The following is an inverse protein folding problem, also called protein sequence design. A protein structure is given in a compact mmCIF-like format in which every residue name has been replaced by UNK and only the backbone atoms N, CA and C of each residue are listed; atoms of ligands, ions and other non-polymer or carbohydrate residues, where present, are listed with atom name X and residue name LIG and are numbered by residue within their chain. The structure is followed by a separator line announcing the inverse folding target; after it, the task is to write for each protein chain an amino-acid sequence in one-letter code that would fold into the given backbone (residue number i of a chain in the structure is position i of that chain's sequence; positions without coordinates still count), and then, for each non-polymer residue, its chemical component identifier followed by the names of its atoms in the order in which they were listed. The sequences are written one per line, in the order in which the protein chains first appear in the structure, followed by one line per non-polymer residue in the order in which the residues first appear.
data_IF_121925412911
#
_entry.id   IF_121925412911
#
_cell.length_a   1.000
_cell.length_b   1.000
_cell.length_c   1.000
_cell.angle_alpha   90.00
_cell.angle_beta   90.00
_cell.angle_gamma   90.00
#
_symmetry.space_group_name_H-M   'P 1'
#
loop_
_entity.id
_entity.type
_entity.pdbx_description
1 polymer ?
#
# COMPACT_ATOMS: atom_id res chain seq x y z
N UNK A 1 23.12 -11.71 -4.29
CA UNK A 1 23.46 -10.37 -3.62
C UNK A 1 24.67 -9.79 -3.65
N UNK A 2 24.75 -8.69 -3.95
CA UNK A 2 25.96 -7.87 -4.91
C UNK A 2 26.01 -6.60 -3.38
N UNK A 3 27.52 -6.72 -3.09
CA UNK A 3 27.83 -5.96 -1.67
C UNK A 3 28.74 -4.82 -1.91
N UNK A 4 28.36 -3.40 -1.99
CA UNK A 4 29.83 -2.60 -2.04
C UNK A 4 29.84 -2.04 -0.83
N UNK A 5 31.02 -1.72 -0.32
CA UNK A 5 31.76 -1.11 0.75
C UNK A 5 32.23 -0.01 0.48
N UNK A 6 32.79 0.66 1.75
CA UNK A 6 33.16 2.26 1.90
C UNK A 6 32.35 3.35 1.00
N UNK A 7 31.36 3.01 0.71
CA UNK A 7 30.38 4.01 0.59
C UNK A 7 30.09 5.11 0.98
N UNK A 8 29.98 6.49 0.60
CA UNK A 8 29.87 7.65 1.54
C UNK A 8 28.13 7.50 2.36
N UNK A 9 28.13 7.85 3.35
CA UNK A 9 27.11 7.81 4.20
C UNK A 9 26.29 8.77 4.15
N UNK A 10 24.90 8.97 3.53
CA UNK A 10 23.89 10.58 3.05
C UNK A 10 23.72 11.13 4.93
N UNK A 11 24.11 10.81 5.82
CA UNK A 11 23.69 10.79 6.84
C UNK A 11 25.00 11.28 7.97
N UNK A 12 26.37 11.18 7.63
CA UNK A 12 27.39 11.34 8.68
C UNK A 12 28.44 11.73 7.68
N UNK A 13 28.10 11.80 6.12
CA UNK A 13 29.51 11.75 5.34
C UNK A 13 31.13 11.24 5.61
N UNK A 14 30.61 9.75 6.49
CA UNK A 14 31.75 8.94 6.71
C UNK A 14 31.64 7.74 5.23
N UNK A 15 33.05 7.61 4.96
CA UNK A 15 33.16 6.32 4.01
C UNK A 15 33.01 5.33 4.88
N UNK A 16 32.11 5.15 4.73
CA UNK A 16 31.62 3.30 6.41
C UNK A 16 30.46 3.01 5.59
N UNK A 17 29.19 3.47 4.80
CA UNK A 17 28.32 2.41 4.35
C UNK A 17 28.62 1.54 3.63
N UNK A 18 28.10 1.09 3.90
CA UNK A 18 28.17 -0.19 3.17
C UNK A 18 26.66 -0.63 2.30
N UNK A 19 26.54 -0.98 0.77
CA UNK A 19 25.18 -0.95 0.48
C UNK A 19 24.88 -2.54 -0.32
N UNK A 20 23.65 -3.16 -0.10
CA UNK A 20 23.54 -4.36 -0.16
C UNK A 20 22.39 -4.22 -1.28
N UNK A 21 22.17 -5.10 -2.19
CA UNK A 21 21.41 -4.95 -3.04
C UNK A 21 21.26 -6.82 -3.37
N UNK A 22 20.21 -7.38 -3.28
CA UNK A 22 19.99 -8.27 -3.52
C UNK A 22 18.05 -8.57 -4.43
N UNK A 23 18.39 -8.93 -5.64
CA UNK A 23 17.22 -9.35 -6.40
C UNK A 23 16.43 -10.39 -5.77
N UNK A 24 14.98 -10.43 -5.62
CA UNK A 24 14.25 -11.37 -5.15
C UNK A 24 13.05 -11.52 -6.18
N UNK A 25 12.13 -12.66 -6.06
CA UNK A 25 10.87 -12.94 -6.74
C UNK A 25 9.75 -12.61 -5.64
N UNK A 26 9.48 -11.80 -5.29
CA UNK A 26 8.45 -11.48 -4.33
C UNK A 26 6.88 -11.84 -5.14
N UNK A 27 5.91 -12.96 -4.51
CA UNK A 27 5.09 -13.59 -4.63
C UNK A 27 4.10 -12.87 -4.88
N UNK A 28 3.24 -12.45 -6.02
CA UNK A 28 2.42 -10.92 -6.68
C UNK A 28 3.22 -10.08 -6.76
N UNK A 29 3.99 -9.31 -6.39
CA UNK A 29 4.84 -8.27 -6.68
C UNK A 29 5.80 -8.33 -7.87
N UNK A 30 6.09 -9.62 -8.12
CA UNK A 30 7.51 -10.07 -9.19
C UNK A 30 8.44 -10.03 -8.88
N UNK A 31 9.81 -9.84 -9.95
CA UNK A 31 10.81 -9.41 -9.36
C UNK A 31 10.86 -7.98 -8.99
N UNK A 32 12.10 -7.61 -7.24
CA UNK A 32 12.05 -6.53 -7.09
C UNK A 32 13.94 -6.70 -6.46
N UNK A 33 14.03 -5.59 -6.26
CA UNK A 33 15.55 -5.09 -5.86
C UNK A 33 14.99 -5.00 -4.28
N UNK A 34 15.98 -5.90 -3.26
CA UNK A 34 16.31 -5.37 -1.98
C UNK A 34 17.61 -4.48 -1.46
N UNK A 35 17.40 -2.88 -1.50
CA UNK A 35 18.14 -2.66 -1.13
C UNK A 35 18.51 -1.65 -0.21
N UNK A 36 19.32 -2.66 0.37
CA UNK A 36 19.69 -1.90 2.17
C UNK A 36 21.09 -1.52 1.85
N UNK A 37 20.95 0.12 2.89
CA UNK A 37 22.37 0.81 3.14
C UNK A 37 22.69 0.60 4.98
N UNK A 38 23.75 0.36 5.48
CA UNK A 38 24.13 0.38 6.76
C UNK A 38 25.60 1.06 6.73
N UNK A 39 25.64 2.01 7.69
CA UNK A 39 26.52 2.60 8.22
C UNK A 39 27.52 2.12 9.55
N UNK A 40 28.57 1.89 9.36
CA UNK A 40 29.10 1.15 10.79
C UNK A 40 29.72 2.74 11.91
N UNK A 41 29.50 4.18 11.40
CA UNK A 41 29.89 4.84 12.07
C UNK A 41 29.15 5.86 12.51
N UNK A 42 27.66 5.77 12.01
CA UNK A 42 26.80 6.24 12.35
C UNK A 42 25.58 5.21 12.98
N UNK A 43 25.28 3.91 12.59
CA UNK A 43 24.74 3.28 12.99
C UNK A 43 23.56 3.38 12.00
N UNK A 44 23.28 4.44 11.22
CA UNK A 44 22.23 4.21 10.47
C UNK A 44 21.93 3.34 9.29
N UNK A 45 20.64 2.85 9.43
CA UNK A 45 20.00 1.44 8.21
C UNK A 45 19.04 2.22 7.75
N UNK A 46 18.92 1.86 6.46
CA UNK A 46 17.92 2.08 5.45
C UNK A 46 17.89 0.64 4.61
N UNK A 47 16.54 0.47 4.29
CA UNK A 47 15.95 -0.55 3.09
C UNK A 47 14.91 0.00 2.64
N UNK A 48 15.44 -0.36 1.08
CA UNK A 48 14.24 0.00 0.29
C UNK A 48 13.99 -0.90 -0.66
N UNK A 49 12.67 -1.32 -1.54
CA UNK A 49 12.32 -1.92 -2.28
C UNK A 49 11.84 -1.25 -3.84
N UNK A 50 12.52 -1.89 -4.68
CA UNK A 50 12.68 -1.26 -5.92
C UNK A 50 12.03 -2.25 -6.58
N UNK A 51 11.21 -2.01 -7.82
CA UNK A 51 10.16 -3.04 -8.71
C UNK A 51 11.95 -3.36 -9.91
N UNK A 52 12.19 -4.88 -10.30
CA UNK A 52 13.54 -4.87 -11.25
C UNK A 52 13.10 -4.71 -12.37
N UNK A 53 11.59 -4.78 -13.01
CA UNK A 53 11.16 -3.92 -14.15
C UNK A 53 10.46 -3.39 -14.39
N UNK A 54 10.09 -2.25 -15.18
CA UNK A 54 8.80 -1.17 -15.59
C UNK A 54 7.79 -2.05 -15.94
N UNK A 55 6.78 -2.01 -15.36
CA UNK A 55 5.37 -2.48 -16.01
C UNK A 55 4.44 -1.36 -16.10
N UNK A 56 3.31 -1.36 -17.22
CA UNK A 56 2.87 -0.28 -17.72
C UNK A 56 1.53 -0.20 -17.07
N UNK A 57 0.87 1.29 -16.70
CA UNK A 57 0.37 1.78 -15.60
C UNK A 57 -0.66 1.09 -15.69
N UNK A 58 -1.91 0.49 -14.11
CA UNK A 58 -2.80 -0.30 -14.65
C UNK A 58 -3.83 -0.01 -13.57
N UNK A 59 -5.18 -0.03 -14.00
CA UNK A 59 -6.33 0.51 -12.88
C UNK A 59 -6.58 -1.10 -12.85
N UNK A 60 -7.21 -1.23 -11.35
CA UNK A 60 -8.00 -2.45 -11.05
C UNK A 60 -9.36 -2.05 -10.27
N UNK A 61 -10.32 -2.42 -10.75
CA UNK A 61 -11.78 -1.97 -10.24
C UNK A 61 -12.38 -3.13 -9.19
N UNK A 62 -13.10 -3.27 -8.49
CA UNK A 62 -13.31 -4.77 -7.67
C UNK A 62 -14.70 -4.45 -7.06
N UNK A 63 -15.56 -4.76 -6.82
CA UNK A 63 -17.10 -4.74 -6.20
C UNK A 63 -16.97 -6.28 -5.62
N UNK A 64 -17.06 -5.39 -4.39
CA UNK A 64 -17.34 -6.73 -2.94
C UNK A 64 -18.88 -6.29 -2.70
N UNK A 65 -19.18 -7.97 -2.79
CA UNK A 65 -20.50 -8.70 -2.83
C UNK A 65 -21.28 -9.39 -1.97
N UNK A 66 -20.06 -10.11 -1.48
CA UNK A 66 -20.48 -11.01 -0.59
C UNK A 66 -19.12 -11.14 0.51
N UNK A 67 -18.85 -11.83 1.69
CA UNK A 67 -18.08 -11.89 2.71
C UNK A 67 -17.08 -13.20 2.43
N UNK A 68 -16.88 -13.88 1.21
CA UNK A 68 -15.79 -14.71 0.57
C UNK A 68 -14.74 -13.58 0.04
N UNK A 69 -15.58 -12.41 -0.43
CA UNK A 69 -14.48 -11.49 -1.44
C UNK A 69 -13.71 -10.97 -0.46
N UNK A 70 -14.38 -11.13 1.16
CA UNK A 70 -13.35 -10.14 1.82
C UNK A 70 -11.86 -10.81 2.18
N UNK A 71 -11.53 -12.37 1.53
CA UNK A 71 -10.71 -12.91 1.85
C UNK A 71 -9.05 -12.75 0.10
N UNK A 72 -10.23 -12.36 -0.45
CA UNK A 72 -9.08 -11.55 -2.04
C UNK A 72 -8.02 -10.89 -1.55
N UNK A 73 -6.69 -11.14 -1.87
CA UNK A 73 -5.38 -10.67 -2.40
C UNK A 73 -5.56 -9.43 -2.51
N UNK A 74 -4.92 -8.90 -1.79
CA UNK A 74 -4.68 -7.15 -2.47
C UNK A 74 -3.12 -6.91 -2.84
N UNK A 75 -2.51 -6.45 -3.79
CA UNK A 75 -1.08 -6.39 -3.68
C UNK A 75 -1.31 -4.52 -3.99
N UNK A 76 -0.87 -3.73 -3.40
CA UNK A 76 -1.22 -2.14 -3.42
C UNK A 76 0.48 -1.57 -3.55
N UNK A 77 1.34 -1.20 -4.53
CA UNK A 77 2.77 -0.48 -5.49
C UNK A 77 2.42 0.40 -4.19
N UNK A 78 3.56 1.06 -3.98
CA UNK A 78 4.36 2.33 -3.29
C UNK A 78 3.37 3.40 -3.61
N UNK A 79 2.59 3.76 -4.91
CA UNK A 79 2.88 4.86 -5.25
C UNK A 79 1.40 4.55 -6.14
N UNK A 80 0.78 3.37 -5.69
CA UNK A 80 -0.31 3.83 -5.81
C UNK A 80 -1.54 4.25 -4.95
N UNK A 81 -2.50 4.70 -5.89
CA UNK A 81 -3.76 5.19 -4.95
C UNK A 81 -4.69 4.41 -4.67
N UNK A 82 -5.45 4.35 -3.50
CA UNK A 82 -6.48 3.43 -3.48
C UNK A 82 -7.78 4.35 -3.50
N UNK A 83 -8.57 4.15 -4.17
CA UNK A 83 -9.98 4.90 -4.40
C UNK A 83 -11.14 3.77 -3.60
N UNK A 84 -12.05 4.09 -2.57
CA UNK A 84 -13.33 3.55 -2.37
C UNK A 84 -14.40 4.78 -2.44
N UNK A 85 -14.99 4.90 -3.14
CA UNK A 85 -15.90 5.87 -4.05
C UNK A 85 -16.79 5.80 -2.56
N UNK A 86 -17.33 7.21 -2.13
CA UNK A 86 -18.21 7.88 -1.64
C UNK A 86 -17.59 7.14 0.01
N UNK A 87 -16.47 6.81 -0.09
CA UNK A 87 -15.99 6.77 2.01
C UNK A 87 -14.46 7.81 1.67
N UNK A 88 -13.45 7.36 0.84
CA UNK A 88 -12.06 7.70 0.87
C UNK A 88 -10.82 7.61 -0.44
N UNK A 89 -10.02 8.32 -0.72
CA UNK A 89 -9.21 8.44 -1.67
C UNK A 89 -8.01 8.37 -0.44
N UNK A 90 -7.36 7.49 -0.71
CA UNK A 90 -6.08 7.26 -0.25
C UNK A 90 -4.94 7.46 -1.17
N UNK A 91 -4.45 8.82 -1.23
CA UNK A 91 -2.84 8.83 -1.88
C UNK A 91 -1.52 8.04 -1.28
N UNK A 92 -0.68 7.86 -1.79
CA UNK A 92 0.46 7.59 -1.89
C UNK A 92 1.31 8.80 -0.88
N UNK A 93 1.59 8.73 0.34
CA UNK A 93 2.58 9.34 1.30
C UNK A 93 4.12 9.52 0.67
N UNK A 94 4.81 10.50 0.93
CA UNK A 94 6.17 10.23 0.48
C UNK A 94 6.93 8.67 1.34
N UNK A 95 6.25 8.32 1.87
CA UNK A 95 7.20 7.28 2.74
C UNK A 95 5.86 5.68 2.62
N UNK A 96 4.79 5.97 1.82
CA UNK A 96 4.37 5.08 1.03
C UNK A 96 4.92 3.66 0.71
N UNK A 97 5.01 2.34 1.19
CA UNK A 97 5.29 1.26 1.28
C UNK A 97 4.17 0.42 0.28
N UNK A 98 4.90 -0.29 -0.40
CA UNK A 98 4.09 -1.79 -1.47
C UNK A 98 3.88 -2.69 0.01
N UNK A 99 2.49 -3.02 -0.26
CA UNK A 99 2.35 -4.30 0.66
C UNK A 99 1.07 -5.16 0.14
N UNK A 100 1.38 -6.28 0.68
CA UNK A 100 0.51 -7.50 -0.13
C UNK A 100 -1.12 -7.25 1.33
N UNK A 101 -1.86 -7.47 1.04
CA UNK A 101 -3.21 -7.77 1.97
C UNK A 101 -4.01 -8.48 1.38
N UNK A 102 -5.52 -8.08 1.70
CA UNK A 102 -6.70 -8.81 1.55
C UNK A 102 -8.14 -7.68 1.42
N UNK A 103 -8.75 -7.75 0.77
CA UNK A 103 -9.95 -6.68 1.04
C UNK A 103 -10.12 -6.43 2.57
N UNK A 104 -10.52 -7.54 3.34
CA UNK A 104 -10.93 -7.23 4.80
C UNK A 104 -9.72 -6.03 5.13
N UNK A 105 -8.39 -6.46 4.77
CA UNK A 105 -7.14 -5.91 5.88
C UNK A 105 -7.58 -4.71 5.24
N UNK A 106 -7.72 -4.31 3.87
CA UNK A 106 -7.45 -2.97 3.47
C UNK A 106 -8.75 -2.08 4.38
N UNK A 107 -9.64 -2.87 4.65
CA UNK A 107 -11.17 -1.85 4.96
C UNK A 107 -10.75 -1.58 5.97
N UNK A 108 -10.03 -2.55 7.28
CA UNK A 108 -9.97 -2.42 8.43
C UNK A 108 -8.65 -1.23 8.36
N UNK A 109 -7.97 -1.06 7.92
CA UNK A 109 -6.84 0.19 7.55
C UNK A 109 -7.37 1.66 7.47
N UNK A 110 -8.54 1.16 6.11
CA UNK A 110 -9.12 2.60 6.17
C UNK A 110 -10.40 3.19 7.70
N UNK A 111 -10.42 1.89 8.34
CA UNK A 111 -11.78 2.91 9.05
C UNK A 111 -10.62 2.92 10.17
N UNK A 112 -9.68 2.76 10.64
CA UNK A 112 -8.58 3.28 11.22
C UNK A 112 -8.05 4.52 10.93
N UNK A 113 -7.61 4.58 9.81
CA UNK A 113 -7.21 6.17 9.22
C UNK A 113 -8.71 7.34 9.40
N UNK A 114 -10.06 6.76 9.20
CA UNK A 114 -11.40 7.61 9.68
C UNK A 114 -11.14 7.77 11.10
N UNK A 115 -11.08 6.41 11.79
CA UNK A 115 -11.13 6.67 13.56
C UNK A 115 -10.29 7.54 14.04
N UNK A 116 -9.31 8.02 13.36
CA UNK A 116 -8.05 8.45 14.31
C UNK A 116 -8.25 9.92 13.86
N UNK A 117 -8.70 9.78 12.35
CA UNK A 117 -8.80 11.73 12.13
C UNK A 117 -10.23 12.18 12.89
N UNK A 118 -10.89 11.58 13.09
CA UNK A 118 -11.88 11.91 13.91
C UNK A 118 -11.81 12.25 15.50
N UNK A 119 -10.75 11.56 15.54
CA UNK A 119 -10.49 11.71 17.16
C UNK A 119 -9.62 13.21 17.30
N UNK A 120 -8.68 13.61 16.16
CA UNK A 120 -8.16 14.62 16.13
C UNK A 120 -9.07 15.97 15.28
N UNK A 121 -10.20 16.01 15.35
CA UNK A 121 -11.01 16.79 14.86
C UNK A 121 -11.56 17.49 16.04
N UNK A 122 -12.03 18.45 15.74
CA UNK A 122 -13.18 19.57 16.76
C UNK A 122 -14.61 19.37 16.34
N UNK A 123 -15.31 19.76 15.21
CA UNK A 123 -16.49 19.45 14.37
C UNK A 123 -17.26 18.13 14.70
N UNK A 124 -18.32 18.74 15.47
CA UNK A 124 -19.43 17.65 15.99
C UNK A 124 -19.99 16.81 14.44
N UNK A 125 -20.12 17.16 13.40
CA UNK A 125 -20.62 17.04 12.62
C UNK A 125 -19.77 16.55 11.22
N UNK A 126 -18.50 16.65 11.74
CA UNK A 126 -17.62 15.46 10.60
C UNK A 126 -17.11 14.66 11.69
N UNK A 127 -17.13 14.66 12.67
CA UNK A 127 -17.18 13.57 13.52
C UNK A 127 -18.17 11.79 13.50
N UNK A 128 -19.62 12.69 13.48
CA UNK A 128 -20.75 11.89 12.91
C UNK A 128 -20.90 11.65 11.75
N UNK A 129 -19.97 12.33 10.57
CA UNK A 129 -20.49 11.58 9.38
C UNK A 129 -18.66 10.63 9.24
N UNK A 130 -17.93 11.09 10.05
CA UNK A 130 -16.86 9.74 10.14
C UNK A 130 -17.50 8.06 10.92
N UNK A 131 -18.35 8.50 12.12
CA UNK A 131 -18.98 7.30 12.68
C UNK A 131 -20.01 6.61 11.83
N UNK A 132 -20.59 7.83 10.66
CA UNK A 132 -21.66 6.90 9.53
C UNK A 132 -20.80 6.15 8.51
N UNK A 133 -19.71 6.44 8.13
CA UNK A 133 -18.97 5.87 7.67
C UNK A 133 -18.30 4.66 7.95
N UNK A 134 -17.53 4.59 9.50
CA UNK A 134 -17.39 3.30 10.17
C UNK A 134 -18.40 2.18 10.03
N UNK A 135 -19.79 2.75 10.63
CA UNK A 135 -20.73 2.10 10.61
C UNK A 135 -20.91 1.25 8.93
N UNK A 136 -20.97 1.90 7.93
CA UNK A 136 -20.92 1.61 6.48
C UNK A 136 -19.71 0.90 6.20
N UNK A 137 -18.59 0.60 6.79
CA UNK A 137 -17.39 0.12 6.33
C UNK A 137 -17.58 -1.78 7.08
N UNK A 138 -18.47 -1.26 8.26
CA UNK A 138 -18.36 -2.69 9.31
C UNK A 138 -19.74 -3.40 8.45
N UNK A 139 -20.67 -2.79 7.62
CA UNK A 139 -21.85 -3.80 7.22
C UNK A 139 -21.26 -4.66 6.12
N UNK A 140 -20.36 -3.40 5.28
CA UNK A 140 -19.34 -4.47 4.41
C UNK A 140 -18.87 -5.47 4.46
N UNK A 141 -18.05 -5.82 6.01
CA UNK A 141 -17.61 -6.69 6.38
C UNK A 141 -18.23 -7.85 6.45
N UNK A 142 -19.43 -7.69 7.05
CA UNK A 142 -20.32 -8.26 7.62
C UNK A 142 -20.90 -9.18 6.46
N UNK A 143 -20.94 -8.58 5.16
CA UNK A 143 -21.47 -9.40 4.10
C UNK A 143 -23.17 -8.45 3.61
N UNK A 144 -23.46 -7.51 4.49
CA UNK A 144 -24.74 -6.60 4.37
C UNK A 144 -24.85 -5.81 3.31
N UNK A 145 -23.78 -4.82 2.78
CA UNK A 145 -23.33 -3.69 2.12
C UNK A 145 -22.59 -3.90 0.44
N UNK A 146 -22.72 -3.92 -0.32
CA UNK A 146 -21.91 -3.81 -0.90
C UNK A 146 -20.72 -2.20 -1.35
N UNK A 147 -19.23 -2.89 -2.18
CA UNK A 147 -18.29 -1.33 -2.02
C UNK A 147 -17.75 -1.67 -3.49
N UNK A 148 -17.09 -0.69 -4.19
CA UNK A 148 -16.31 -0.63 -5.14
C UNK A 148 -15.19 -0.34 -4.49
N UNK A 149 -14.04 -0.54 -5.00
CA UNK A 149 -12.58 -0.41 -4.67
C UNK A 149 -11.98 -0.70 -6.16
N UNK A 150 -11.00 0.98 -6.06
CA UNK A 150 -10.64 1.19 -7.22
C UNK A 150 -8.99 1.24 -6.83
N UNK A 151 -8.19 0.65 -7.60
CA UNK A 151 -6.42 1.11 -7.24
C UNK A 151 -5.91 1.44 -8.70
N UNK A 152 -5.45 2.34 -8.83
CA UNK A 152 -4.72 3.18 -9.75
C UNK A 152 -3.05 3.63 -9.32
N UNK A 153 -2.61 2.90 -10.26
CA UNK A 153 -1.29 2.54 -9.92
C UNK A 153 -0.20 2.96 -11.27
N UNK A 154 0.51 3.85 -11.18
CA UNK A 154 1.57 4.73 -12.46
C UNK A 154 2.41 3.82 -12.59
N UNK A 155 3.07 3.09 -11.73
CA UNK A 155 4.13 1.93 -11.87
C UNK A 155 3.86 0.77 -12.05
N UNK A 156 2.26 0.31 -12.15
CA UNK A 156 2.10 -1.07 -12.65
C UNK A 156 2.54 -2.15 -12.05
N UNK A 157 3.05 -1.47 -10.16
CA UNK A 157 3.63 -2.78 -9.87
C UNK A 157 1.89 -3.28 -8.70
N UNK A 158 1.08 -2.48 -8.22
CA UNK A 158 -0.77 -2.78 -7.84
C UNK A 158 -1.49 -4.31 -8.98
N UNK A 159 -2.00 -4.99 -7.52
CA UNK A 159 -2.96 -6.15 -8.62
C UNK A 159 -3.98 -6.59 -7.36
N UNK A 160 -5.53 -6.75 -7.91
CA UNK A 160 -6.43 -7.32 -7.18
C UNK A 160 -6.55 -9.24 -7.58
N UNK A 161 -5.92 -9.78 -7.15
CA UNK A 161 -5.99 -11.59 -7.52
C UNK A 161 -7.54 -11.95 -6.96
N UNK A 162 -8.05 -11.61 -8.16
CA UNK A 162 -9.53 -12.44 -8.59
C UNK A 162 -9.84 -12.50 -10.03
N UNK A 163 -10.98 -13.28 -10.21
CA UNK A 163 -11.34 -13.60 -11.55
C UNK A 163 -12.60 -12.14 -11.57
N UNK A 164 -12.77 -11.95 -10.62
CA UNK A 164 -13.65 -10.59 -10.44
C UNK A 164 -13.28 -9.42 -10.42
N UNK A 165 -12.15 -9.04 -10.73
CA UNK A 165 -11.14 -8.04 -10.74
C UNK A 165 -11.35 -7.41 -12.09
N UNK A 166 -11.54 -5.94 -12.69
CA UNK A 166 -11.31 -5.36 -13.65
C UNK A 166 -10.42 -4.98 -14.14
N UNK A 167 -9.24 -5.33 -15.00
CA UNK A 167 -8.04 -4.81 -15.03
C UNK A 167 -8.50 -3.69 -16.17
N UNK A 168 -7.96 -2.50 -16.58
CA UNK A 168 -7.96 -1.25 -17.40
C UNK A 168 -6.53 -0.77 -17.24
N UNK A 169 -6.13 -0.16 -18.75
CA UNK A 169 -5.38 0.73 -18.44
C UNK A 169 -5.49 2.28 -17.47
N UNK A 170 -4.72 3.29 -17.26
CA UNK A 170 -4.75 4.27 -17.02
C UNK A 170 -4.82 5.22 -17.56
#
# INVERSE_FOLDING_TARGET
MTEIKDQLCAFCSAKKATLREEEIDVPYFGRVFVLTMECNACSTRQSDVEPAEEKEACRYAFEVTSTDDLNVKIVKGGEAIVKIPRIITMEPGPVSEGYVTNIEGLLERVKKIIQSAAETEDDDQAKKKAKNLIKKLNKVLVGRESLKIIIEDESGNSAIISDKAQKSKL
#
